data_IF_601352808353
#
_entry.id   IF_601352808353
#
_cell.length_a   1.000
_cell.length_b   1.000
_cell.length_c   1.000
_cell.angle_alpha   90.00
_cell.angle_beta   90.00
_cell.angle_gamma   90.00
#
_symmetry.space_group_name_H-M   'P 1'
#
loop_
_entity.id
_entity.type
_entity.pdbx_description
1 polymer ?
#
# COMPACT_ATOMS: atom_id res chain seq x y z
N UNK A 1 31.15 10.22 3.54
CA UNK A 1 29.80 9.73 2.44
C UNK A 1 30.09 11.22 1.15
N UNK A 2 30.42 9.58 0.31
CA UNK A 2 30.70 9.87 -1.50
C UNK A 2 29.47 10.27 -1.96
N UNK A 3 29.35 11.52 -2.52
CA UNK A 3 28.00 12.19 -3.05
C UNK A 3 28.71 11.21 -4.44
N UNK A 4 27.76 9.93 -4.72
CA UNK A 4 28.19 9.51 -6.00
C UNK A 4 27.64 10.33 -7.10
N UNK A 5 28.39 10.60 -7.94
CA UNK A 5 27.49 11.64 -9.52
C UNK A 5 26.60 11.12 -9.60
N UNK A 6 25.49 11.61 -10.39
CA UNK A 6 24.22 11.21 -11.24
C UNK A 6 25.08 10.01 -12.10
N UNK A 7 24.79 8.96 -12.73
CA UNK A 7 25.45 8.36 -13.86
C UNK A 7 24.73 9.16 -14.79
N UNK A 8 25.67 9.54 -16.01
CA UNK A 8 25.26 10.00 -17.15
C UNK A 8 24.04 8.87 -18.10
N UNK A 9 22.80 9.37 -18.53
CA UNK A 9 22.22 8.79 -18.83
C UNK A 9 22.32 8.30 -20.08
N UNK A 10 22.46 6.61 -20.31
CA UNK A 10 22.74 5.92 -22.06
C UNK A 10 21.61 6.71 -22.60
N UNK A 11 21.61 6.03 -24.10
CA UNK A 11 21.23 6.19 -25.40
C UNK A 11 19.92 4.84 -24.96
N UNK A 12 20.32 4.18 -24.08
CA UNK A 12 19.26 2.85 -24.33
C UNK A 12 18.06 3.29 -23.15
N UNK A 13 18.70 4.01 -21.60
CA UNK A 13 17.89 4.07 -20.87
C UNK A 13 16.74 5.46 -21.15
N UNK A 14 17.35 6.65 -22.08
CA UNK A 14 16.20 7.09 -22.69
C UNK A 14 15.01 6.68 -23.68
N UNK A 15 15.15 5.42 -24.19
CA UNK A 15 14.65 4.53 -25.34
C UNK A 15 13.56 3.78 -24.35
N UNK A 16 14.10 3.86 -23.06
CA UNK A 16 13.29 2.62 -21.92
C UNK A 16 12.02 3.73 -21.67
N UNK A 17 12.46 4.96 -20.63
CA UNK A 17 11.84 5.97 -20.55
C UNK A 17 10.34 6.02 -21.51
N UNK A 18 10.98 6.35 -23.02
CA UNK A 18 10.31 6.45 -23.99
C UNK A 18 9.01 5.65 -24.29
N UNK A 19 9.54 4.18 -24.03
CA UNK A 19 8.68 2.94 -24.23
C UNK A 19 7.39 2.77 -23.03
N UNK A 20 7.94 3.30 -21.63
CA UNK A 20 7.33 3.70 -20.40
C UNK A 20 6.39 4.90 -20.84
N UNK A 21 6.78 5.38 -21.03
CA UNK A 21 5.85 6.92 -21.46
C UNK A 21 4.53 6.25 -22.17
N UNK A 22 5.00 6.19 -23.08
CA UNK A 22 4.29 5.59 -24.31
C UNK A 22 2.90 4.35 -23.56
N UNK A 23 3.52 3.21 -22.74
CA UNK A 23 2.78 2.36 -22.07
C UNK A 23 1.95 3.11 -21.35
N UNK A 24 2.43 4.27 -20.46
CA UNK A 24 1.55 4.77 -19.55
C UNK A 24 0.14 5.69 -20.06
N UNK A 25 0.43 6.32 -20.97
CA UNK A 25 -0.37 6.63 -22.15
C UNK A 25 -1.58 5.97 -22.79
N UNK A 26 -1.21 4.70 -23.32
CA UNK A 26 -2.29 3.90 -23.47
C UNK A 26 -2.79 3.35 -22.70
N UNK A 27 -2.43 3.13 -21.69
CA UNK A 27 -3.29 2.42 -20.19
C UNK A 27 -4.19 3.56 -19.78
N UNK A 28 -3.48 4.77 -20.37
CA UNK A 28 -4.47 5.97 -19.94
C UNK A 28 -5.84 6.00 -20.96
N UNK A 29 -5.89 6.18 -22.28
CA UNK A 29 -6.46 5.76 -23.05
C UNK A 29 -7.11 4.73 -22.98
N UNK A 30 -6.68 3.47 -22.78
CA UNK A 30 -7.75 2.36 -22.11
C UNK A 30 -8.64 2.85 -21.09
N UNK A 31 -8.61 3.43 -20.06
CA UNK A 31 -8.94 3.59 -18.99
C UNK A 31 -10.55 4.69 -19.34
N UNK A 32 -9.94 5.63 -20.35
CA UNK A 32 -10.69 6.18 -20.75
C UNK A 32 -11.81 5.99 -22.12
N UNK A 33 -11.39 4.67 -22.60
CA UNK A 33 -12.26 4.16 -24.39
C UNK A 33 -13.40 4.12 -23.55
N UNK A 34 -14.21 4.17 -24.72
CA UNK A 34 -15.75 3.65 -24.33
C UNK A 34 -16.23 2.67 -25.16
N UNK A 35 -15.65 2.29 -26.02
CA UNK A 35 -16.05 1.30 -27.29
C UNK A 35 -15.02 0.06 -26.64
N UNK A 36 -15.71 -1.41 -26.57
CA UNK A 36 -15.07 -1.99 -27.27
C UNK A 36 -14.05 -2.16 -28.08
N UNK A 37 -13.68 -1.76 -28.75
CA UNK A 37 -12.85 -1.72 -30.31
C UNK A 37 -11.73 -1.02 -30.16
N UNK A 38 -11.90 0.26 -29.24
CA UNK A 38 -11.16 0.99 -28.81
C UNK A 38 -10.37 0.69 -27.33
N UNK A 39 -10.84 -0.16 -26.55
CA UNK A 39 -9.94 -0.70 -25.82
C UNK A 39 -9.24 -2.18 -25.91
N UNK A 40 -9.73 -2.66 -27.31
CA UNK A 40 -9.04 -3.71 -27.56
C UNK A 40 -7.89 -3.37 -28.30
N UNK A 41 -7.90 -2.08 -29.43
CA UNK A 41 -6.44 -1.69 -29.99
C UNK A 41 -5.49 -1.28 -28.84
N UNK A 42 -6.35 -0.50 -27.72
CA UNK A 42 -5.28 -0.08 -26.69
C UNK A 42 -4.41 -1.45 -26.18
N UNK A 43 -5.21 -2.38 -26.02
CA UNK A 43 -4.74 -3.92 -25.19
C UNK A 43 -3.17 -4.67 -25.84
N UNK A 44 -4.12 -4.54 -27.47
CA UNK A 44 -3.32 -4.83 -28.75
C UNK A 44 -2.03 -4.27 -28.64
N UNK A 45 -1.67 -2.99 -28.77
CA UNK A 45 -0.91 -1.88 -28.13
C UNK A 45 0.23 -1.84 -27.28
N UNK A 46 -0.35 -1.90 -26.31
CA UNK A 46 0.43 -2.14 -24.55
C UNK A 46 1.10 -3.26 -24.62
N UNK A 47 0.29 -4.67 -25.35
CA UNK A 47 0.94 -5.77 -25.44
C UNK A 47 2.60 -5.91 -26.46
N UNK A 48 2.14 -4.94 -27.46
CA UNK A 48 3.46 -4.96 -28.47
C UNK A 48 4.73 -4.03 -27.95
N UNK A 49 4.20 -3.02 -26.92
CA UNK A 49 4.85 -2.17 -26.00
C UNK A 49 5.66 -2.68 -24.85
N UNK A 50 5.31 -3.92 -24.76
CA UNK A 50 5.82 -4.67 -23.43
C UNK A 50 7.06 -5.44 -24.08
N UNK A 51 6.40 -6.04 -25.25
CA UNK A 51 7.19 -7.29 -26.15
C UNK A 51 8.30 -6.23 -26.23
N UNK A 52 8.67 -4.57 -27.38
CA UNK A 52 9.15 -3.91 -27.37
C UNK A 52 10.17 -3.36 -26.13
N UNK A 53 9.65 -3.14 -24.87
CA UNK A 53 10.41 -2.97 -23.80
C UNK A 53 11.75 -4.26 -23.28
N UNK A 54 11.25 -5.48 -23.33
CA UNK A 54 11.77 -6.30 -22.92
C UNK A 54 13.10 -6.52 -24.15
N UNK A 55 12.62 -6.94 -25.66
CA UNK A 55 13.71 -6.53 -26.40
C UNK A 55 14.75 -5.83 -25.76
N UNK A 56 14.37 -4.30 -25.72
CA UNK A 56 15.27 -3.02 -25.07
C UNK A 56 15.70 -3.07 -23.81
N UNK A 57 15.04 -3.98 -23.01
CA UNK A 57 16.02 -4.19 -21.91
C UNK A 57 17.04 -5.21 -21.68
N UNK A 58 16.61 -6.69 -22.85
CA UNK A 58 18.06 -7.35 -23.26
C UNK A 58 18.81 -6.62 -24.03
N UNK A 59 18.53 -6.03 -25.42
CA UNK A 59 19.92 -5.50 -25.65
C UNK A 59 20.57 -4.10 -24.62
N UNK A 60 20.10 -3.53 -23.91
CA UNK A 60 21.08 -2.65 -22.63
C UNK A 60 21.77 -3.29 -21.76
N UNK A 61 22.12 -4.79 -21.87
CA UNK A 61 23.02 -5.37 -20.70
C UNK A 61 22.17 -5.27 -19.85
N UNK A 62 20.88 -4.78 -19.23
CA UNK A 62 20.08 -5.18 -17.81
C UNK A 62 19.97 -6.51 -17.60
N UNK A 63 20.19 -7.59 -18.27
CA UNK A 63 20.03 -8.54 -18.09
C UNK A 63 21.62 -9.42 -17.39
N UNK A 64 22.39 -8.95 -17.01
CA UNK A 64 23.72 -9.10 -16.84
C UNK A 64 23.41 -10.43 -15.90
N UNK A 65 22.31 -10.70 -14.95
CA UNK A 65 22.46 -11.94 -13.99
C UNK A 65 20.93 -12.56 -14.34
N UNK A 66 21.12 -13.59 -13.76
CA UNK A 66 19.49 -14.26 -14.09
C UNK A 66 18.48 -13.62 -12.98
N UNK A 67 18.84 -12.51 -11.55
CA UNK A 67 17.69 -12.38 -11.43
C UNK A 67 17.31 -11.05 -12.14
N UNK A 68 18.08 -10.14 -12.61
CA UNK A 68 17.76 -9.10 -13.53
C UNK A 68 17.52 -9.41 -14.93
N UNK A 69 17.26 -10.41 -15.31
CA UNK A 69 16.43 -11.36 -16.37
C UNK A 69 14.91 -11.48 -16.07
N UNK A 70 15.40 -12.53 -14.87
CA UNK A 70 13.73 -12.88 -14.50
C UNK A 70 12.59 -11.43 -13.92
N UNK A 71 13.57 -10.43 -13.58
CA UNK A 71 12.60 -9.25 -12.93
C UNK A 71 12.17 -9.07 -14.74
N UNK A 72 12.87 -8.80 -15.61
CA UNK A 72 12.59 -7.83 -16.48
C UNK A 72 11.84 -8.66 -17.48
N UNK A 73 11.65 -9.97 -17.35
CA UNK A 73 10.49 -11.44 -18.16
C UNK A 73 9.64 -10.63 -16.87
N UNK A 74 9.05 -10.76 -16.00
CA UNK A 74 8.20 -10.55 -15.11
C UNK A 74 7.40 -8.92 -15.74
N UNK A 75 8.03 -8.05 -15.53
CA UNK A 75 7.61 -6.55 -16.01
C UNK A 75 6.96 -7.10 -16.97
N UNK A 76 7.61 -7.45 -18.08
CA UNK A 76 6.96 -7.31 -19.45
C UNK A 76 5.76 -8.58 -19.38
N UNK A 77 6.17 -9.71 -18.96
CA UNK A 77 4.36 -10.31 -18.94
C UNK A 77 3.50 -10.16 -17.80
N UNK A 78 3.54 -8.94 -17.31
CA UNK A 78 2.50 -8.40 -16.53
C UNK A 78 0.99 -7.95 -17.58
N UNK A 79 0.23 -8.40 -17.54
CA UNK A 79 -0.91 -7.94 -17.95
C UNK A 79 -1.73 -7.03 -17.21
N UNK A 80 -2.23 -5.95 -17.76
CA UNK A 80 -2.54 -4.80 -16.53
C UNK A 80 -4.35 -5.23 -16.61
N UNK A 81 -4.70 -5.71 -17.88
CA UNK A 81 -5.99 -6.45 -18.52
C UNK A 81 -6.49 -7.75 -17.86
N UNK A 82 -5.79 -8.53 -17.47
CA UNK A 82 -6.02 -9.49 -16.96
C UNK A 82 -6.32 -9.79 -15.52
N UNK A 83 -7.31 -9.41 -15.08
CA UNK A 83 -7.94 -9.47 -13.29
C UNK A 83 -7.97 -10.65 -12.41
N UNK A 84 -7.26 -12.37 -13.34
CA UNK A 84 -7.02 -13.51 -12.76
C UNK A 84 -5.62 -13.76 -12.33
N UNK A 85 -4.56 -12.68 -13.18
CA UNK A 85 -3.12 -12.28 -13.41
C UNK A 85 -3.37 -12.01 -12.14
N UNK A 86 -1.93 -12.23 -11.42
CA UNK A 86 -0.96 -11.46 -10.03
C UNK A 86 0.32 -11.37 -10.83
N UNK A 87 0.50 -9.88 -10.56
CA UNK A 87 2.10 -9.65 -11.11
C UNK A 87 2.86 -10.05 -9.44
N UNK A 88 4.07 -10.57 -10.05
CA UNK A 88 5.33 -10.92 -8.64
C UNK A 88 5.91 -9.73 -8.50
N UNK A 89 5.52 -8.57 -8.50
CA UNK A 89 6.10 -7.23 -8.63
C UNK A 89 4.82 -6.47 -7.99
N UNK A 90 5.52 -5.27 -7.26
CA UNK A 90 4.79 -4.12 -6.83
C UNK A 90 5.31 -2.51 -7.47
N UNK A 91 5.37 -2.23 -8.46
CA UNK A 91 5.90 -0.68 -8.81
C UNK A 91 5.07 -0.12 -8.92
N UNK A 92 4.51 1.10 -8.63
CA UNK A 92 3.84 2.05 -8.53
C UNK A 92 3.88 3.15 -9.95
N UNK A 93 5.03 3.37 -10.17
CA UNK A 93 5.44 4.14 -11.34
C UNK A 93 5.31 3.07 -12.75
N UNK A 94 5.92 2.06 -12.43
CA UNK A 94 5.61 1.23 -13.60
C UNK A 94 4.43 1.09 -14.41
N UNK A 95 3.58 -0.33 -13.59
CA UNK A 95 2.30 -0.51 -13.39
C UNK A 95 1.67 0.81 -13.34
N UNK A 96 1.18 2.06 -13.16
CA UNK A 96 0.26 2.69 -13.04
C UNK A 96 0.37 3.90 -13.34
N UNK A 97 1.91 4.50 -13.61
CA UNK A 97 2.45 5.87 -14.17
C UNK A 97 2.13 6.77 -12.98
N UNK A 98 2.34 6.52 -11.52
CA UNK A 98 2.50 7.27 -10.30
C UNK A 98 3.98 6.87 -10.07
N UNK A 99 4.80 8.17 -9.93
CA UNK A 99 5.94 8.48 -9.32
C UNK A 99 6.30 9.21 -7.62
N UNK A 100 4.65 9.84 -7.50
CA UNK A 100 5.01 10.76 -6.14
C UNK A 100 4.04 9.81 -4.85
N UNK A 101 3.69 8.44 -5.27
CA UNK A 101 2.60 8.20 -4.05
C UNK A 101 1.08 8.10 -5.05
N UNK A 102 0.37 7.66 -4.02
CA UNK A 102 -0.82 7.43 -3.79
C UNK A 102 -1.73 8.51 -2.97
N UNK A 103 -3.03 9.10 -3.46
CA UNK A 103 -3.58 10.22 -2.85
C UNK A 103 -4.38 8.98 -1.82
N UNK A 104 -4.76 8.00 -1.81
CA UNK A 104 -5.40 7.37 -0.96
C UNK A 104 -5.20 6.08 -0.99
N UNK A 105 -4.87 4.96 -0.05
CA UNK A 105 -4.67 3.62 0.13
C UNK A 105 -5.72 3.09 1.42
N UNK A 106 -6.53 2.11 0.69
CA UNK A 106 -7.52 1.76 1.58
C UNK A 106 -7.56 0.32 1.49
N UNK A 107 -8.00 -0.21 2.60
CA UNK A 107 -7.89 -1.59 2.44
C UNK A 107 -8.64 -2.40 4.15
N UNK A 108 -8.81 -3.90 3.65
CA UNK A 108 -8.52 -4.64 4.98
C UNK A 108 -7.96 -5.56 4.48
N UNK A 109 -6.33 -5.22 5.25
CA UNK A 109 -5.31 -6.33 6.06
C UNK A 109 -5.52 -7.65 6.67
N UNK A 110 -4.75 -8.56 5.96
CA UNK A 110 -5.03 -9.63 7.08
C UNK A 110 -4.88 -9.78 8.03
N UNK A 111 -5.71 -10.25 9.09
CA UNK A 111 -5.71 -11.06 10.96
C UNK A 111 -5.00 -11.98 11.15
N UNK A 112 -3.20 -11.93 10.53
CA UNK A 112 -2.55 -13.41 10.88
C UNK A 112 -2.03 -12.90 11.46
N UNK A 113 -1.46 -13.91 12.92
CA UNK A 113 0.00 -13.58 13.22
C UNK A 113 0.89 -14.23 12.62
N UNK A 114 2.40 -13.36 12.61
CA UNK A 114 3.34 -13.92 11.51
C UNK A 114 3.84 -15.17 12.13
N UNK A 115 3.81 -15.42 13.15
CA UNK A 115 3.72 -16.59 13.54
C UNK A 115 3.80 -18.01 12.92
N UNK A 116 2.33 -17.60 12.28
CA UNK A 116 1.53 -18.64 11.43
C UNK A 116 1.83 -18.80 10.15
N UNK A 117 3.01 -18.39 9.96
CA UNK A 117 3.53 -17.80 8.32
C UNK A 117 4.66 -18.44 7.93
N UNK A 118 4.60 -19.53 7.19
CA UNK A 118 5.56 -20.62 7.01
C UNK A 118 6.32 -20.23 5.95
N UNK A 119 7.59 -20.81 5.89
CA UNK A 119 8.58 -20.86 4.46
C UNK A 119 9.18 -19.29 4.13
N UNK A 120 9.87 -19.01 2.93
CA UNK A 120 10.49 -17.89 2.89
C UNK A 120 9.79 -16.77 3.18
N UNK A 121 8.17 -16.74 2.92
CA UNK A 121 7.71 -15.28 3.54
C UNK A 121 7.79 -15.14 5.12
N UNK A 122 7.88 -16.23 5.88
CA UNK A 122 8.68 -15.93 7.07
C UNK A 122 9.76 -14.96 7.45
N UNK A 123 10.62 -15.13 6.91
CA UNK A 123 12.34 -14.90 6.63
C UNK A 123 11.71 -13.13 6.00
N UNK A 124 11.23 -12.92 5.65
CA UNK A 124 11.00 -11.45 4.64
C UNK A 124 10.22 -10.76 5.43
N UNK A 125 9.15 -11.21 6.12
CA UNK A 125 8.22 -10.41 7.21
C UNK A 125 8.80 -10.87 8.42
N UNK A 126 9.58 -11.37 8.93
CA UNK A 126 10.41 -11.17 10.45
C UNK A 126 11.86 -10.26 10.38
N UNK A 127 12.01 -10.12 9.34
CA UNK A 127 13.69 -9.29 8.99
C UNK A 127 13.12 -7.48 10.05
N UNK A 128 13.78 -7.65 10.80
CA UNK A 128 13.60 -6.34 11.59
C UNK A 128 14.49 -4.96 11.45
N UNK A 129 15.28 -5.36 10.53
CA UNK A 129 15.71 -3.75 9.48
C UNK A 129 14.89 -3.84 8.44
N UNK A 130 13.92 -4.99 7.82
CA UNK A 130 13.09 -3.94 6.68
C UNK A 130 12.02 -3.13 7.24
N UNK A 131 11.42 -3.31 8.57
CA UNK A 131 10.33 -2.90 9.54
C UNK A 131 10.74 -2.36 10.57
N UNK A 132 10.21 -0.88 10.62
CA UNK A 132 10.20 -0.27 11.92
C UNK A 132 9.00 -0.52 12.85
N UNK A 133 7.69 -0.80 12.53
CA UNK A 133 6.84 -1.22 13.54
C UNK A 133 6.90 -2.62 13.87
N UNK A 134 8.03 -3.76 13.79
CA UNK A 134 8.13 -4.88 14.70
C UNK A 134 8.83 -4.68 15.88
N UNK A 135 8.05 -4.93 16.62
CA UNK A 135 8.67 -5.30 18.27
C UNK A 135 7.84 -6.99 18.13
N UNK A 136 9.02 -7.42 18.03
CA UNK A 136 8.30 -9.13 19.02
C UNK A 136 7.43 -9.97 17.79
N UNK A 137 6.44 -10.71 18.24
CA UNK A 137 5.64 -11.15 17.14
C UNK A 137 4.35 -10.27 17.29
N UNK A 138 3.88 -10.02 16.03
CA UNK A 138 3.11 -9.16 15.71
C UNK A 138 2.13 -9.87 14.68
N UNK A 139 0.80 -8.74 14.23
CA UNK A 139 0.23 -9.71 13.42
C UNK A 139 0.43 -9.06 11.73
N UNK A 140 0.23 -9.24 10.67
CA UNK A 140 0.60 -8.69 9.85
C UNK A 140 -0.13 -7.96 9.03
N UNK A 141 -0.87 -7.54 9.73
CA UNK A 141 -1.81 -5.66 9.40
C UNK A 141 -0.79 -4.96 9.77
N UNK A 142 -0.40 -5.52 10.41
CA UNK A 142 0.91 -4.40 11.12
C UNK A 142 1.78 -3.70 9.99
N UNK A 143 2.34 -4.54 9.40
CA UNK A 143 3.31 -4.47 8.68
C UNK A 143 2.67 -3.52 7.14
N UNK A 144 1.44 -4.35 7.05
CA UNK A 144 0.22 -3.31 5.88
C UNK A 144 0.14 -1.74 6.11
N UNK A 145 0.44 -1.87 7.72
CA UNK A 145 0.42 -0.48 7.81
C UNK A 145 1.40 1.11 7.43
N UNK A 146 2.52 -0.22 7.84
CA UNK A 146 3.59 0.72 7.61
C UNK A 146 4.17 0.64 5.86
N UNK A 147 3.81 -0.14 5.25
CA UNK A 147 3.49 -0.47 3.93
C UNK A 147 2.83 0.61 3.11
N UNK A 148 1.56 0.51 3.52
CA UNK A 148 0.57 1.31 2.86
C UNK A 148 1.40 3.07 3.17
N UNK A 149 1.32 3.21 4.21
CA UNK A 149 1.93 4.86 4.57
C UNK A 149 3.09 5.47 3.62
N UNK A 150 3.99 4.05 3.40
CA UNK A 150 5.28 4.04 2.42
C UNK A 150 4.67 4.75 1.04
N UNK A 151 3.39 4.03 0.87
CA UNK A 151 3.17 4.60 -0.69
C UNK A 151 2.13 5.47 -1.18
N UNK A 152 1.54 6.52 -0.06
CA UNK A 152 1.10 7.77 0.47
C UNK A 152 2.31 8.76 -0.29
N UNK A 153 1.78 9.55 -0.74
CA UNK A 153 2.13 10.80 -1.65
C UNK A 153 2.03 11.88 -0.38
N UNK A 154 2.93 12.93 -0.20
CA UNK A 154 2.69 14.20 1.33
C UNK A 154 1.03 14.23 1.29
N UNK A 155 0.70 14.74 2.21
CA UNK A 155 -0.90 14.84 2.75
C UNK A 155 -1.83 14.25 2.21
N UNK A 156 -1.35 12.45 1.83
CA UNK A 156 -2.24 11.42 1.21
C UNK A 156 -2.65 10.70 2.34
N UNK A 157 -3.77 9.91 2.02
CA UNK A 157 -4.97 9.25 3.24
C UNK A 157 -4.73 7.45 2.89
N UNK A 158 -4.12 6.98 4.16
CA UNK A 158 -4.48 5.68 4.84
C UNK A 158 -5.89 5.55 5.23
N UNK A 159 -6.83 4.76 4.59
CA UNK A 159 -8.15 3.99 5.77
C UNK A 159 -8.05 2.68 5.79
N UNK A 160 -7.63 2.07 7.17
CA UNK A 160 -7.73 0.68 7.15
C UNK A 160 -9.00 -0.02 8.15
N UNK A 161 -9.62 -1.28 7.94
CA UNK A 161 -10.27 -1.66 8.96
C UNK A 161 -9.25 -2.65 9.41
N UNK A 162 -8.88 -2.94 10.94
CA UNK A 162 -7.96 -4.10 10.75
C UNK A 162 -8.82 -4.58 12.44
N UNK A 163 -8.06 -5.34 13.01
CA UNK A 163 -7.80 -5.70 14.70
C UNK A 163 -8.02 -4.61 15.58
N UNK A 164 -8.52 -4.98 16.25
CA UNK A 164 -8.26 -3.27 17.56
C UNK A 164 -7.24 -3.48 18.57
N UNK A 165 -6.66 -4.36 18.70
CA UNK A 165 -5.73 -5.34 19.49
C UNK A 165 -4.57 -4.33 19.75
N UNK A 166 -3.88 -4.33 18.80
CA UNK A 166 -2.79 -2.79 18.33
C UNK A 166 -3.17 -2.20 19.79
N UNK A 167 -4.17 -1.23 19.79
CA UNK A 167 -4.72 -0.70 20.92
C UNK A 167 -3.88 -0.83 21.64
N UNK A 168 -3.76 -1.81 22.66
CA UNK A 168 -3.58 -2.22 24.04
C UNK A 168 -2.45 -3.50 24.11
N UNK A 169 -2.36 -3.90 23.22
CA UNK A 169 -1.51 -4.56 23.24
C UNK A 169 0.13 -4.34 23.37
N UNK A 170 1.29 -4.79 23.65
CA UNK A 170 2.70 -4.92 23.48
C UNK A 170 3.20 -4.40 22.52
N UNK A 171 2.57 -5.53 21.53
CA UNK A 171 3.16 -6.05 19.90
C UNK A 171 2.64 -4.32 19.35
N UNK A 172 1.62 -3.69 19.66
CA UNK A 172 1.28 -2.46 19.05
C UNK A 172 1.72 -1.65 19.53
N UNK A 173 2.57 -1.13 20.29
CA UNK A 173 3.78 -0.74 20.61
C UNK A 173 4.50 0.62 19.34
N UNK A 174 4.98 -0.42 18.55
CA UNK A 174 5.68 -0.28 17.27
C UNK A 174 5.15 0.83 16.54
N UNK A 175 3.88 0.41 16.03
CA UNK A 175 2.59 1.11 15.55
C UNK A 175 1.88 2.25 16.04
N UNK A 176 2.05 2.53 17.42
CA UNK A 176 1.19 3.74 18.13
C UNK A 176 2.41 4.63 18.29
N UNK A 177 4.38 3.94 18.00
CA UNK A 177 5.07 5.13 17.77
C UNK A 177 5.07 5.77 16.43
N UNK A 178 5.02 4.91 15.80
CA UNK A 178 5.06 5.27 14.12
C UNK A 178 3.84 6.53 13.65
N UNK A 179 2.39 6.16 14.03
CA UNK A 179 1.54 6.98 14.81
C UNK A 179 1.48 8.25 14.69
N UNK A 180 2.14 8.07 15.93
CA UNK A 180 2.17 9.66 17.53
C UNK A 180 3.44 10.47 16.98
N UNK A 181 4.52 9.52 15.78
CA UNK A 181 5.69 10.60 15.24
C UNK A 181 6.26 10.98 14.01
N UNK A 182 5.52 10.43 13.21
CA UNK A 182 5.40 10.48 11.93
C UNK A 182 4.46 10.93 11.16
N UNK A 183 2.73 10.51 11.57
CA UNK A 183 2.03 10.73 10.36
C UNK A 183 0.74 11.54 11.77
N UNK A 184 0.00 11.97 10.65
CA UNK A 184 -1.39 12.50 11.80
C UNK A 184 -2.65 11.01 11.68
N UNK A 185 -2.74 10.55 12.46
CA UNK A 185 -4.34 10.22 12.81
C UNK A 185 -5.38 10.86 12.73
N UNK A 186 -6.16 10.85 12.02
CA UNK A 186 -7.04 12.17 12.35
C UNK A 186 -8.55 11.32 12.23
N UNK A 187 -8.95 10.12 12.48
CA UNK A 187 -9.90 9.41 13.11
C UNK A 187 -9.30 7.93 13.20
N UNK A 188 -9.78 7.74 14.70
CA UNK A 188 -10.20 6.17 15.07
C UNK A 188 -11.67 5.78 15.34
N UNK A 189 -12.28 4.71 14.91
CA UNK A 189 -13.49 4.39 15.34
C UNK A 189 -13.07 2.95 15.78
N UNK A 190 -13.36 2.58 16.69
CA UNK A 190 -13.01 1.50 17.52
C UNK A 190 -14.52 0.72 17.71
N UNK A 191 -14.91 -0.04 16.78
CA UNK A 191 -16.44 -0.61 16.62
C UNK A 191 -16.57 -2.16 17.02
N UNK A 192 -15.22 -2.11 17.92
CA UNK A 192 -15.01 -3.74 18.59
C UNK A 192 -16.28 -4.74 18.21
N UNK A 193 -16.42 -5.86 18.70
CA UNK A 193 -16.93 -7.43 17.84
C UNK A 193 -18.28 -7.02 16.90
N UNK A 194 -18.09 -8.57 16.60
CA UNK A 194 -19.63 -8.38 15.48
C UNK A 194 -20.01 -7.76 14.31
N UNK A 195 -18.85 -6.84 13.35
CA UNK A 195 -18.88 -6.32 12.66
C UNK A 195 -19.08 -6.74 11.69
N UNK A 196 -18.16 -8.53 10.86
CA UNK A 196 -18.15 -9.26 10.28
C UNK A 196 -18.95 -10.85 10.57
N UNK A 197 -20.00 -11.37 9.99
CA UNK A 197 -20.49 -12.11 10.24
C UNK A 197 -19.76 -13.80 10.24
N UNK A 198 -18.70 -13.49 9.86
CA UNK A 198 -17.89 -14.66 10.04
C UNK A 198 -16.73 -15.03 10.75
N UNK A 199 -16.40 -13.48 11.22
CA UNK A 199 -15.35 -13.46 12.36
C UNK A 199 -15.95 -12.54 13.30
N UNK A 200 -14.91 -13.32 14.73
CA UNK A 200 -15.50 -13.13 16.11
C UNK A 200 -14.31 -12.19 16.48
N UNK A 201 -13.82 -11.08 15.46
CA UNK A 201 -12.38 -10.11 16.12
C UNK A 201 -13.23 -8.98 16.15
N UNK A 202 -12.67 -8.01 17.13
CA UNK A 202 -12.70 -7.21 17.74
C UNK A 202 -12.06 -5.85 16.33
N UNK A 203 -12.61 -4.88 15.75
CA UNK A 203 -12.38 -4.05 15.23
C UNK A 203 -12.00 -2.48 15.32
N UNK A 204 -11.11 -2.55 14.32
CA UNK A 204 -11.34 -0.93 14.24
C UNK A 204 -11.40 -0.45 13.31
N UNK A 205 -11.32 1.07 12.63
CA UNK A 205 -11.45 1.85 11.67
C UNK A 205 -10.24 3.23 11.72
N UNK A 206 -8.47 3.03 11.02
CA UNK A 206 -8.56 4.39 11.43
C UNK A 206 -7.77 5.11 10.52
N UNK A 207 -8.00 6.24 10.42
CA UNK A 207 -7.78 7.03 9.40
C UNK A 207 -6.54 8.27 9.27
N UNK A 208 -5.30 8.16 8.86
CA UNK A 208 -4.46 8.60 9.01
C UNK A 208 -3.83 9.46 7.58
N UNK A 209 -3.40 10.40 7.97
CA UNK A 209 -2.78 11.26 6.80
C UNK A 209 -0.97 11.36 6.76
N UNK A 210 -0.51 11.03 5.39
CA UNK A 210 1.04 11.18 5.49
C UNK A 210 1.53 12.79 5.57
N UNK A 211 1.43 13.18 6.69
CA UNK A 211 1.71 14.60 7.75
C UNK A 211 2.12 14.35 9.04
N UNK A 212 3.21 15.04 9.46
CA UNK A 212 3.46 15.16 10.95
C UNK A 212 3.18 16.51 11.03
N UNK A 213 1.74 16.69 12.45
CA UNK A 213 1.95 18.13 12.99
C UNK A 213 2.31 18.07 15.01
N UNK A 214 3.03 18.73 15.24
CA UNK A 214 3.08 18.36 17.21
C UNK A 214 1.56 19.15 17.36
N UNK A 215 1.28 18.23 18.59
CA UNK A 215 -0.21 18.53 19.54
C UNK A 215 -1.30 18.38 18.34
N UNK A 216 -1.08 17.21 17.41
CA UNK A 216 -2.40 17.20 16.78
C UNK A 216 -3.35 15.95 17.20
N UNK A 217 -4.79 16.44 17.22
CA UNK A 217 -6.00 15.48 18.00
C UNK A 217 -6.88 15.04 16.76
N UNK A 218 -6.79 13.68 17.18
CA UNK A 218 -7.17 12.50 16.85
C UNK A 218 -9.10 12.31 16.93
N UNK A 219 -9.67 12.39 16.28
CA UNK A 219 -11.24 12.32 16.42
C UNK A 219 -11.33 10.88 16.73
N UNK A 220 -11.90 10.51 17.94
CA UNK A 220 -11.96 9.31 18.22
C UNK A 220 -13.77 8.74 19.26
N UNK A 221 -14.00 7.54 18.23
CA UNK A 221 -14.86 7.26 18.82
C UNK A 221 -15.44 5.66 18.62
N UNK A 222 -15.64 4.87 19.97
CA UNK A 222 -16.17 3.40 20.77
C UNK A 222 -17.34 3.41 20.49
N UNK A 223 -17.82 2.30 19.78
CA UNK A 223 -19.42 1.93 19.00
C UNK A 223 -20.02 1.08 20.82
N UNK A 224 -21.08 2.20 21.16
CA UNK A 224 -21.45 1.58 21.94
C UNK A 224 -22.38 -0.15 21.99
N UNK A 225 -22.22 -0.81 23.11
CA UNK A 225 -22.98 -2.27 22.99
C UNK A 225 -24.43 -1.30 22.62
N UNK A 226 -25.16 -2.73 21.77
CA UNK A 226 -26.24 -2.56 21.39
C UNK A 226 -26.86 -0.53 20.47
N UNK A 227 -26.31 -0.98 19.41
CA UNK A 227 -26.58 -0.07 18.31
C UNK A 227 -26.77 -0.47 17.19
N UNK A 228 -28.10 0.26 16.37
CA UNK A 228 -28.47 0.09 15.02
C UNK A 228 -27.53 0.64 14.08
N UNK A 229 -26.74 -0.64 13.01
CA UNK A 229 -25.80 0.12 12.26
C UNK A 229 -26.18 1.29 11.36
N UNK A 230 -27.64 0.96 10.91
CA UNK A 230 -28.34 2.38 9.87
C UNK A 230 -28.02 4.16 10.64
N UNK A 231 -28.14 3.61 12.28
CA UNK A 231 -27.51 5.39 12.59
C UNK A 231 -26.12 5.61 13.29
N UNK A 232 -25.32 4.90 12.96
CA UNK A 232 -23.85 4.62 13.24
C UNK A 232 -23.43 5.97 12.82
N UNK A 233 -23.65 6.48 11.65
CA UNK A 233 -23.11 8.07 11.21
C UNK A 233 -23.18 9.03 11.94
N UNK A 234 -24.61 9.28 12.15
CA UNK A 234 -24.75 10.23 13.09
C UNK A 234 -24.53 10.13 14.73
N UNK A 235 -24.52 9.06 15.29
CA UNK A 235 -23.85 8.74 16.36
C UNK A 235 -22.45 9.06 16.69
N UNK A 236 -21.26 8.82 15.62
CA UNK A 236 -20.04 9.00 15.46
C UNK A 236 -20.09 10.74 15.84
N UNK A 237 -20.92 11.39 14.75
CA UNK A 237 -20.72 12.64 14.99
C UNK A 237 -21.10 13.75 15.80
N UNK A 238 -22.17 12.50 16.53
CA UNK A 238 -22.23 13.47 17.66
C UNK A 238 -22.10 12.94 19.02
N UNK A 239 -20.82 12.17 19.19
CA UNK A 239 -20.49 11.40 20.13
C UNK A 239 -18.81 11.16 20.38
N UNK A 240 -18.32 11.26 18.98
CA UNK A 240 -16.88 11.55 19.47
C UNK A 240 -16.17 12.40 19.83
N UNK A 241 -15.24 12.26 20.19
CA UNK A 241 -14.16 13.00 21.06
C UNK A 241 -12.60 13.16 20.71
N UNK A 242 -12.34 14.38 20.56
CA UNK A 242 -10.78 14.38 20.26
C UNK A 242 -9.69 14.39 21.35
N UNK A 243 -9.24 13.52 20.82
CA UNK A 243 -8.00 12.76 21.62
C UNK A 243 -6.30 12.82 21.10
N UNK A 244 -5.54 13.04 21.99
CA UNK A 244 -4.00 13.33 21.67
C UNK A 244 -3.77 11.92 21.41
N UNK A 245 -3.48 11.98 20.35
CA UNK A 245 -2.80 9.90 20.08
C UNK A 245 -1.18 10.15 20.30
N UNK A 246 -0.85 8.96 21.27
CA UNK A 246 0.40 9.12 21.68
C UNK A 246 0.67 7.65 21.92
N UNK A 247 2.44 7.15 21.83
CA UNK A 247 2.27 5.63 21.43
C UNK A 247 1.97 4.47 23.22
N UNK A 248 1.13 5.28 24.14
CA UNK A 248 0.73 4.97 25.20
C UNK A 248 -0.56 3.77 24.62
N UNK A 249 -0.75 2.49 25.50
CA UNK A 249 -2.17 1.87 25.31
C UNK A 249 -3.28 2.60 25.34
N UNK A 250 -4.36 2.04 24.70
CA UNK A 250 -5.59 3.12 24.62
C UNK A 250 -6.62 2.29 25.21
#
# INVERSE_FOLDING_TARGET
>A
VSIQKPRERSFGDKYIEEIQTKLTNVRHQHFHAKTWQEKKNCRDRDRDLRNELLRALESNGMMETPELHKQAVNIAAWDPYNQNDTANFFDPKWMFGISDGFDIVIGNPPYISLEKIKGELKNYYTDTKKWAVKTGSIDLYCLFYERGLTLLKPYGHLCYITSNKWLRSGYGVGLRQLFSTKYNAKLLLDLGGQIFQSATVDTNILLIQNMFKKGQKTYCWTKPKNIDPENMSDLIAQSGQYMQFTSEPW
#
